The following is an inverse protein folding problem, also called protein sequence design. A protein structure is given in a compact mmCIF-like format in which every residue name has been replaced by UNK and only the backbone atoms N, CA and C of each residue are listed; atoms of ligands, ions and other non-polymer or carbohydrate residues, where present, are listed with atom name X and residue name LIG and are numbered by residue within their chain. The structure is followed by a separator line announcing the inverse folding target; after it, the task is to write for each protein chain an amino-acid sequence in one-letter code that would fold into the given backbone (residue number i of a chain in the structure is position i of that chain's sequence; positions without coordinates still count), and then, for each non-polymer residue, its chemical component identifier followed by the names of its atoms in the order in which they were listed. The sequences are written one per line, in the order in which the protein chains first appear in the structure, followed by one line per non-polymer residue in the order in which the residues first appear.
data_IF_307163493910
#
_entry.id   IF_307163493910
#
_cell.length_a   1.000
_cell.length_b   1.000
_cell.length_c   1.000
_cell.angle_alpha   90.00
_cell.angle_beta   90.00
_cell.angle_gamma   90.00
#
_symmetry.space_group_name_H-M   'P 1'
#
loop_
_entity.id
_entity.type
_entity.pdbx_description
1 polymer ?
#
# COMPACT_ATOMS: atom_id res chain seq x y z
N UNK A 1 1.65 -35.72 -29.89
CA UNK A 1 1.94 -36.20 -28.35
C UNK A 1 2.96 -35.73 -28.08
N UNK A 2 3.24 -34.72 -27.00
CA UNK A 2 2.31 -34.60 -25.38
C UNK A 2 3.54 -34.99 -24.59
N UNK A 3 3.97 -34.62 -23.46
CA UNK A 3 3.41 -33.54 -22.86
C UNK A 3 4.73 -32.97 -22.10
N UNK A 4 4.26 -31.48 -22.15
CA UNK A 4 4.82 -30.75 -20.65
C UNK A 4 5.56 -31.08 -19.73
N UNK A 5 6.75 -30.30 -18.96
CA UNK A 5 6.53 -29.82 -17.68
C UNK A 5 7.63 -28.64 -17.55
N UNK A 6 7.35 -27.52 -17.45
CA UNK A 6 7.54 -26.36 -16.96
C UNK A 6 8.88 -26.42 -15.72
N UNK A 7 9.49 -26.53 -15.03
CA UNK A 7 10.31 -26.79 -13.99
C UNK A 7 9.72 -25.32 -13.24
N UNK A 8 8.79 -25.36 -11.66
CA UNK A 8 8.35 -24.44 -11.06
C UNK A 8 9.67 -23.53 -10.35
N UNK A 9 8.26 -22.12 -9.72
CA UNK A 9 9.23 -20.87 -8.87
C UNK A 9 9.72 -21.49 -7.96
N UNK A 10 10.82 -21.39 -7.56
CA UNK A 10 11.59 -21.02 -6.45
C UNK A 10 12.53 -19.85 -6.05
N UNK A 11 11.88 -18.65 -6.28
CA UNK A 11 12.74 -17.30 -6.24
C UNK A 11 12.90 -16.74 -5.01
N UNK A 12 13.68 -18.05 -4.04
CA UNK A 12 13.96 -17.51 -2.66
C UNK A 12 15.60 -16.42 -2.79
N UNK A 13 14.88 -14.80 -2.83
CA UNK A 13 15.90 -14.01 -3.08
C UNK A 13 16.74 -13.62 -1.90
N UNK A 14 17.78 -14.11 -1.81
CA UNK A 14 18.96 -14.34 -0.70
C UNK A 14 19.39 -12.80 -1.21
N UNK A 15 19.30 -11.40 -0.09
CA UNK A 15 19.53 -10.22 -0.38
C UNK A 15 21.18 -9.94 0.33
N UNK A 16 22.37 -10.02 -0.57
CA UNK A 16 23.05 -9.25 -0.48
C UNK A 16 23.82 -9.21 -1.86
N UNK A 17 24.82 -8.14 -2.63
CA UNK A 17 24.71 -6.67 -2.30
C UNK A 17 24.66 -5.53 -3.02
N UNK A 18 25.18 -4.53 -3.08
CA UNK A 18 26.18 -4.09 -3.68
C UNK A 18 24.79 -2.80 -5.11
N UNK A 19 24.31 -3.86 -5.65
CA UNK A 19 23.31 -3.34 -6.63
C UNK A 19 21.86 -3.45 -6.48
N UNK A 20 21.61 -3.66 -5.26
CA UNK A 20 20.09 -3.95 -4.72
C UNK A 20 19.22 -2.62 -4.62
N UNK A 21 19.79 -1.60 -4.33
CA UNK A 21 19.24 -0.59 -3.87
C UNK A 21 18.23 0.45 -5.43
N UNK A 22 18.77 0.06 -6.32
CA UNK A 22 17.42 0.67 -7.20
C UNK A 22 16.48 -0.19 -7.93
N UNK A 23 16.51 -1.28 -7.97
CA UNK A 23 15.83 -2.42 -7.90
C UNK A 23 14.77 -2.56 -7.23
N UNK A 24 15.11 -2.73 -6.03
CA UNK A 24 14.08 -2.47 -5.35
C UNK A 24 13.14 -1.54 -4.67
N UNK A 25 13.59 -0.07 -4.66
CA UNK A 25 13.17 1.15 -5.27
C UNK A 25 12.22 1.07 -6.31
N UNK A 26 12.47 0.63 -7.38
CA UNK A 26 12.24 0.68 -8.32
C UNK A 26 10.76 -0.88 -8.24
N UNK A 27 10.80 -1.77 -8.06
CA UNK A 27 10.17 -3.11 -7.77
C UNK A 27 8.63 -2.30 -7.01
N UNK A 28 9.23 -1.50 -5.73
CA UNK A 28 8.52 -1.13 -4.65
C UNK A 28 7.44 0.35 -5.19
N UNK A 29 8.07 1.27 -6.57
CA UNK A 29 7.34 1.50 -7.08
C UNK A 29 6.13 1.63 -7.72
N UNK A 30 6.76 -0.21 -8.67
CA UNK A 30 5.61 -0.75 -9.27
C UNK A 30 4.43 -1.26 -8.20
N UNK A 31 4.75 -1.99 -7.29
CA UNK A 31 3.75 -2.27 -6.11
C UNK A 31 2.85 -1.14 -5.32
N UNK A 32 3.51 0.03 -5.52
CA UNK A 32 3.00 1.14 -4.99
C UNK A 32 1.54 1.62 -5.56
N UNK A 33 2.40 1.44 -7.06
CA UNK A 33 1.52 2.10 -8.01
C UNK A 33 0.22 1.09 -8.52
N UNK A 34 0.35 -0.39 -8.32
CA UNK A 34 -0.42 -1.45 -8.62
C UNK A 34 -1.45 -1.40 -7.68
N UNK A 35 -1.00 -0.88 -6.13
CA UNK A 35 -2.12 -0.81 -5.46
C UNK A 35 -3.00 0.31 -5.11
N UNK A 36 -2.22 1.64 -5.66
CA UNK A 36 -2.12 2.78 -5.55
C UNK A 36 -4.01 2.44 -6.57
N UNK A 37 -3.63 2.35 -7.83
CA UNK A 37 -4.45 1.74 -9.06
C UNK A 37 -5.54 1.21 -8.72
N UNK A 38 -5.73 -0.26 -7.94
CA UNK A 38 -6.58 -0.83 -6.90
C UNK A 38 -7.63 0.05 -6.21
N UNK A 39 -6.75 0.47 -5.34
CA UNK A 39 -7.84 1.98 -4.88
C UNK A 39 -8.39 2.76 -5.16
N UNK A 40 -7.75 2.90 -6.39
CA UNK A 40 -8.51 4.10 -7.50
C UNK A 40 -9.85 3.37 -7.72
N UNK A 41 -9.45 2.19 -8.30
CA UNK A 41 -11.11 1.61 -8.89
C UNK A 41 -12.29 0.94 -7.69
N UNK A 42 -11.85 0.88 -6.49
CA UNK A 42 -13.16 0.75 -5.33
C UNK A 42 -13.36 2.08 -4.90
N UNK A 43 -12.45 3.46 -4.93
CA UNK A 43 -13.20 4.53 -5.00
C UNK A 43 -14.09 5.10 -6.20
N UNK A 44 -13.86 4.63 -7.57
CA UNK A 44 -14.76 4.93 -8.14
C UNK A 44 -15.99 4.32 -8.56
N UNK A 45 -16.16 3.05 -7.92
CA UNK A 45 -17.46 2.30 -7.42
C UNK A 45 -18.09 2.36 -6.20
N UNK A 46 -16.94 3.23 -5.34
CA UNK A 46 -17.92 3.73 -3.77
C UNK A 46 -19.18 4.28 -3.73
N UNK A 47 -19.84 4.91 -2.73
CA UNK A 47 -20.78 5.22 -2.53
C UNK A 47 -20.13 6.79 -1.57
N UNK A 48 -19.49 7.57 -2.61
CA UNK A 48 -18.58 8.59 -2.22
C UNK A 48 -19.31 9.75 -3.14
N UNK A 49 -19.15 10.90 -2.57
CA UNK A 49 -19.32 12.22 -3.40
C UNK A 49 -18.57 12.51 -4.76
N UNK A 50 -18.91 13.05 -5.43
CA UNK A 50 -17.88 13.19 -6.58
C UNK A 50 -16.36 13.81 -6.68
N UNK A 51 -16.77 14.76 -5.79
CA UNK A 51 -15.44 15.89 -5.22
C UNK A 51 -14.64 15.09 -4.66
N UNK A 52 -14.54 14.01 -3.98
CA UNK A 52 -14.28 13.07 -2.44
C UNK A 52 -13.62 11.93 -3.76
N UNK A 53 -13.99 11.39 -4.62
CA UNK A 53 -13.94 10.51 -5.77
C UNK A 53 -12.54 11.14 -6.14
N UNK A 54 -12.19 12.59 -7.02
CA UNK A 54 -11.66 12.85 -7.86
C UNK A 54 -10.50 13.17 -6.88
N UNK A 55 -10.75 13.97 -6.13
CA UNK A 55 -9.69 14.48 -4.70
C UNK A 55 -8.82 12.91 -4.71
N UNK A 56 -9.40 12.32 -3.72
CA UNK A 56 -8.69 11.06 -3.65
C UNK A 56 -7.80 10.01 -4.65
N UNK A 57 -8.67 9.79 -5.56
CA UNK A 57 -8.00 9.75 -7.02
C UNK A 57 -6.90 10.23 -7.56
N UNK A 58 -6.75 11.85 -7.34
CA UNK A 58 -5.96 12.67 -7.48
C UNK A 58 -4.59 12.31 -6.67
N UNK A 59 -4.77 12.19 -5.35
CA UNK A 59 -3.63 12.11 -4.68
C UNK A 59 -3.08 10.86 -4.70
N UNK A 60 -3.67 9.35 -4.96
CA UNK A 60 -3.17 8.56 -5.66
C UNK A 60 -2.38 8.01 -6.44
N UNK A 61 -3.06 8.71 -7.34
CA UNK A 61 -2.11 8.40 -8.84
C UNK A 61 -0.92 8.95 -8.70
N UNK A 62 -0.38 10.18 -7.43
CA UNK A 62 1.12 10.46 -7.55
C UNK A 62 1.57 9.78 -6.32
N UNK A 63 1.53 8.47 -5.82
CA UNK A 63 1.95 8.13 -4.81
C UNK A 63 3.26 7.18 -5.22
N UNK A 64 3.41 6.61 -6.32
CA UNK A 64 4.16 5.86 -6.92
C UNK A 64 5.49 7.12 -7.42
N UNK A 65 5.16 8.23 -7.32
CA UNK A 65 6.45 9.18 -7.41
C UNK A 65 6.74 9.88 -6.34
N UNK A 66 6.75 9.50 -5.19
CA UNK A 66 6.52 9.83 -3.46
C UNK A 66 7.43 9.11 -2.80
N UNK A 67 8.97 9.46 -3.23
CA UNK A 67 10.13 9.02 -2.52
C UNK A 67 9.94 9.12 -1.07
N UNK A 68 9.33 9.78 -0.29
CA UNK A 68 8.99 10.12 0.99
C UNK A 68 8.38 8.22 1.64
N UNK A 69 7.07 8.14 0.94
CA UNK A 69 6.38 6.95 0.45
C UNK A 69 7.32 5.30 0.50
N UNK A 70 7.76 5.77 -0.41
CA UNK A 70 8.87 4.63 -1.28
C UNK A 70 9.89 4.37 -0.19
N UNK A 71 10.73 4.83 0.49
CA UNK A 71 11.39 5.05 1.38
C UNK A 71 10.90 4.81 3.09
N UNK A 72 9.63 5.03 3.01
CA UNK A 72 8.47 4.29 4.16
C UNK A 72 8.85 2.75 3.91
N UNK A 73 8.16 2.15 2.97
CA UNK A 73 7.74 0.57 2.36
C UNK A 73 9.19 -0.12 2.59
N UNK A 74 10.82 0.61 1.78
CA UNK A 74 11.48 0.09 1.75
C UNK A 74 12.62 -0.05 3.24
N UNK A 75 12.15 0.89 4.20
CA UNK A 75 12.52 0.52 5.72
C UNK A 75 11.84 -0.36 6.52
N UNK A 76 11.04 -1.05 5.94
CA UNK A 76 10.16 -1.78 6.84
C UNK A 76 10.34 -3.71 6.72
N UNK A 77 11.48 -4.16 6.20
CA UNK A 77 11.77 -5.15 6.46
C UNK A 77 11.05 -6.51 6.22
N UNK A 78 10.24 -6.44 5.44
CA UNK A 78 9.21 -8.03 4.83
C UNK A 78 7.80 -7.93 5.76
N UNK A 79 7.77 -6.60 7.06
CA UNK A 79 6.81 -6.61 8.04
C UNK A 79 5.61 -6.83 7.27
N UNK A 80 5.50 -5.55 6.24
CA UNK A 80 3.98 -4.90 5.40
C UNK A 80 3.32 -5.74 5.30
N UNK A 81 1.65 -6.25 5.24
CA UNK A 81 1.04 -7.20 4.49
C UNK A 81 0.87 -6.33 3.64
N UNK A 82 -0.11 -7.07 2.41
CA UNK A 82 -0.58 -6.22 1.59
C UNK A 82 -2.08 -5.12 1.60
N UNK A 83 -2.30 -6.50 2.80
CA UNK A 83 -3.56 -5.65 3.49
C UNK A 83 -2.91 -4.39 4.80
N UNK A 84 -2.03 -4.19 5.26
CA UNK A 84 -1.42 -2.79 5.97
C UNK A 84 -0.87 -2.34 4.71
N UNK A 85 -0.33 -2.67 3.81
CA UNK A 85 -0.20 -1.68 2.41
C UNK A 85 -1.52 -0.70 2.50
N UNK A 86 -2.41 -1.60 1.52
CA UNK A 86 -3.79 -1.00 1.07
C UNK A 86 -4.63 0.27 2.61
N UNK A 87 -4.28 -0.41 3.67
CA UNK A 87 -4.73 1.10 4.46
C UNK A 87 -3.66 2.11 5.04
N UNK A 88 -2.48 1.83 4.76
CA UNK A 88 -1.33 2.64 4.66
C UNK A 88 -1.48 3.99 3.72
N UNK A 89 -1.77 3.67 2.29
CA UNK A 89 -2.23 4.69 1.39
C UNK A 89 -3.05 5.65 1.72
N UNK A 90 -4.38 4.34 2.03
CA UNK A 90 -5.41 5.69 2.57
C UNK A 90 -5.08 6.73 3.90
N UNK A 91 -4.38 6.15 4.45
CA UNK A 91 -4.15 7.03 5.83
C UNK A 91 -2.68 8.11 5.79
N UNK A 92 -1.98 7.49 4.57
CA UNK A 92 -1.02 8.74 3.91
C UNK A 92 -2.10 9.86 3.08
N UNK A 93 -2.93 9.55 2.50
CA UNK A 93 -3.42 10.87 1.74
C UNK A 93 -4.43 11.66 2.37
N UNK A 94 -4.48 11.08 3.77
CA UNK A 94 -5.73 11.75 4.39
C UNK A 94 -6.75 11.25 4.34
N UNK A 95 -7.09 10.03 4.09
CA UNK A 95 -8.48 9.85 3.33
C UNK A 95 -9.23 9.24 4.93
N UNK A 96 -10.29 9.85 4.92
CA UNK A 96 -11.79 9.79 6.27
C UNK A 96 -11.59 8.51 6.48
N UNK A 97 -12.08 8.32 7.43
CA UNK A 97 -12.39 6.70 8.17
C UNK A 97 -13.63 6.65 7.80
N UNK A 98 -14.80 7.24 7.50
CA UNK A 98 -15.72 6.98 6.91
C UNK A 98 -15.68 6.58 5.66
N UNK A 99 -14.88 6.76 5.05
CA UNK A 99 -14.70 7.05 3.80
C UNK A 99 -13.89 5.64 3.03
N UNK A 100 -13.42 5.61 3.84
CA UNK A 100 -12.14 4.15 3.83
C UNK A 100 -13.51 3.01 3.97
N UNK A 101 -14.28 3.34 5.14
CA UNK A 101 -15.09 2.24 5.24
C UNK A 101 -15.81 1.84 4.57
N UNK A 102 -16.87 2.73 3.34
CA UNK A 102 -17.52 2.82 2.53
C UNK A 102 -16.58 2.38 1.18
N UNK A 103 -15.32 2.65 0.72
CA UNK A 103 -14.71 2.15 -0.35
C UNK A 103 -14.68 0.66 -0.05
N UNK A 104 -14.33 0.12 0.96
CA UNK A 104 -13.74 -0.97 1.26
C UNK A 104 -15.21 -2.14 1.80
N UNK A 105 -15.99 -1.58 1.83
CA UNK A 105 -17.18 -2.28 2.53
C UNK A 105 -16.97 -2.91 3.75
N UNK A 106 -16.64 -1.84 4.93
CA UNK A 106 -16.21 -2.48 5.98
C UNK A 106 -16.32 -1.40 7.47
N UNK A 107 -16.98 -2.06 8.08
CA UNK A 107 -17.20 -1.22 9.95
C UNK A 107 -16.06 -0.19 9.72
N UNK A 108 -16.61 1.36 10.08
CA UNK A 108 -16.07 2.07 10.76
C UNK A 108 -14.84 1.44 11.87
N UNK A 109 -15.41 0.41 12.64
CA UNK A 109 -14.56 -0.07 14.02
C UNK A 109 -13.15 -0.97 13.42
N UNK A 110 -12.94 -1.44 12.27
CA UNK A 110 -12.82 -1.98 11.63
C UNK A 110 -11.46 -1.03 11.41
N UNK A 111 -11.68 -0.44 10.93
CA UNK A 111 -10.51 1.09 10.56
C UNK A 111 -9.93 1.33 11.57
N UNK A 112 -10.58 1.99 12.32
CA UNK A 112 -9.83 2.20 13.61
C UNK A 112 -9.10 0.86 14.34
N UNK A 113 -9.19 0.00 14.41
CA UNK A 113 -9.16 -1.05 14.58
C UNK A 113 -7.56 -1.75 14.14
N UNK A 114 -7.26 -1.29 12.28
CA UNK A 114 -6.57 -1.90 11.98
C UNK A 114 -5.14 -0.46 11.77
N UNK A 115 -5.86 0.87 12.19
CA UNK A 115 -4.93 2.01 12.27
C UNK A 115 -3.99 1.55 13.65
N UNK A 116 -4.76 1.18 14.59
CA UNK A 116 -4.22 1.27 16.09
C UNK A 116 -3.00 -0.55 15.45
N UNK A 117 -3.31 -1.35 14.95
CA UNK A 117 -2.48 -2.36 14.63
C UNK A 117 -1.15 -1.95 13.59
N UNK A 118 -1.42 -1.53 12.75
CA UNK A 118 -0.07 -0.67 12.01
C UNK A 118 0.60 0.25 12.85
N UNK A 119 0.24 1.04 13.74
CA UNK A 119 0.53 1.76 14.86
C UNK A 119 1.63 1.00 15.67
N UNK A 120 0.96 0.04 16.60
CA UNK A 120 1.22 -0.90 17.27
C UNK A 120 2.69 -1.73 16.91
N UNK A 121 2.61 -2.46 15.43
CA UNK A 121 3.69 -2.84 14.66
C UNK A 121 4.77 -1.97 14.25
N UNK A 122 4.50 -0.67 13.81
CA UNK A 122 5.35 0.62 13.19
C UNK A 122 6.11 1.77 14.54
N UNK A 123 5.57 0.61 15.48
CA UNK A 123 5.96 1.95 16.79
C UNK A 123 6.53 3.14 17.03
N UNK A 124 8.13 2.33 16.57
CA UNK A 124 9.12 3.26 17.05
C UNK A 124 10.09 4.08 15.98
N UNK A 125 9.00 3.65 14.24
CA UNK A 125 9.08 4.09 13.05
C UNK A 125 8.75 5.46 13.13
N UNK A 126 9.13 6.50 13.10
CA UNK A 126 9.46 7.94 12.96
C UNK A 126 8.31 8.48 11.29
N UNK A 127 8.53 7.00 10.56
CA UNK A 127 8.03 7.77 9.10
C UNK A 127 6.72 7.11 8.81
N UNK A 128 5.88 6.34 9.96
CA UNK A 128 4.78 6.63 10.35
C UNK A 128 3.83 7.32 11.52
N UNK A 129 4.59 8.14 11.71
CA UNK A 129 3.82 9.70 12.41
C UNK A 129 2.84 10.00 11.98
N UNK A 130 1.86 10.21 10.52
CA UNK A 130 1.08 9.94 10.13
C UNK A 130 -0.20 9.28 10.61
N UNK A 131 0.02 8.07 11.29
CA UNK A 131 -1.19 7.04 11.94
C UNK A 131 -1.52 7.70 13.68
N UNK A 132 -0.71 8.89 13.87
CA UNK A 132 -1.24 9.28 15.02
C UNK A 132 -2.26 9.92 15.21
#
# INVERSE_FOLDING_TARGET
MGQDSIKENETVVQLCDGQKSVSTRSMSRTVIAAMANKIIDMILHAPLEPDLKENYCRKLSGLASDEGLIMIFLSCDCKITPMDMKYILCFYIDMMVRDISLTFNVEVASIYTVRYRIRKKFKDNLAFQFLM
#
